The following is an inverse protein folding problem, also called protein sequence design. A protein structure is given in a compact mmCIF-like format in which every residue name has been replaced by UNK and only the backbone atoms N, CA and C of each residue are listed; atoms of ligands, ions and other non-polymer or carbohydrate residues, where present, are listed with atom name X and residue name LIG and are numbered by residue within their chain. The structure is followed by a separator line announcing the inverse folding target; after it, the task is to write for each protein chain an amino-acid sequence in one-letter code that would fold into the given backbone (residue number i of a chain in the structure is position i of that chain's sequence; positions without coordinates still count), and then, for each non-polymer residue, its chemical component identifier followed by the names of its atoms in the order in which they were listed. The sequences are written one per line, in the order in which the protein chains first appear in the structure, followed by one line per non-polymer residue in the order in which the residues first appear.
data_IF_107986442250
#
_entry.id   IF_107986442250
#
_cell.length_a   1.000
_cell.length_b   1.000
_cell.length_c   1.000
_cell.angle_alpha   90.00
_cell.angle_beta   90.00
_cell.angle_gamma   90.00
#
_symmetry.space_group_name_H-M   'P 1'
#
loop_
_entity.id
_entity.type
_entity.pdbx_description
1 polymer ?
#
# COMPACT_ATOMS: atom_id res chain seq x y z
N UNK A 1 -28.55 -88.10 -27.86
CA UNK A 1 -28.87 -87.29 -26.06
C UNK A 1 -27.54 -86.98 -25.63
N UNK A 2 -27.83 -85.66 -26.13
CA UNK A 2 -26.99 -84.16 -25.34
C UNK A 2 -27.82 -83.12 -24.22
N UNK A 3 -27.78 -83.01 -23.02
CA UNK A 3 -27.90 -82.21 -22.37
C UNK A 3 -27.23 -80.83 -22.21
N UNK A 4 -28.07 -79.59 -22.90
CA UNK A 4 -27.68 -78.20 -22.47
C UNK A 4 -27.65 -77.62 -21.02
N UNK A 5 -26.59 -77.58 -20.56
CA UNK A 5 -26.75 -76.59 -19.73
C UNK A 5 -26.72 -75.39 -19.45
N UNK A 6 -27.57 -74.42 -18.80
CA UNK A 6 -27.64 -73.04 -19.36
C UNK A 6 -26.72 -72.05 -18.59
N UNK A 7 -26.34 -70.99 -19.16
CA UNK A 7 -25.35 -70.05 -19.01
C UNK A 7 -25.99 -68.81 -18.04
N UNK A 8 -25.35 -68.66 -16.90
CA UNK A 8 -25.61 -67.72 -15.72
C UNK A 8 -24.92 -66.32 -16.19
N UNK A 9 -25.72 -65.50 -16.85
CA UNK A 9 -25.46 -63.87 -16.80
C UNK A 9 -24.94 -63.16 -15.91
N UNK A 10 -24.19 -63.09 -15.81
CA UNK A 10 -23.52 -61.62 -14.63
C UNK A 10 -23.78 -60.74 -15.18
N UNK A 11 -24.76 -60.08 -14.46
CA UNK A 11 -25.35 -58.47 -14.72
C UNK A 11 -24.22 -57.85 -13.98
N UNK A 12 -22.75 -56.86 -14.53
CA UNK A 12 -21.91 -56.12 -13.94
C UNK A 12 -22.87 -54.80 -13.23
N UNK A 13 -22.92 -54.30 -12.17
CA UNK A 13 -23.34 -52.90 -11.65
C UNK A 13 -22.51 -52.30 -11.60
N UNK A 14 -22.04 -51.23 -12.54
CA UNK A 14 -21.04 -50.07 -12.84
C UNK A 14 -21.65 -48.95 -11.34
N UNK A 15 -20.75 -48.96 -10.42
CA UNK A 15 -21.44 -47.97 -9.26
C UNK A 15 -20.18 -46.84 -9.61
N UNK A 16 -20.92 -45.69 -10.39
CA UNK A 16 -20.40 -44.52 -10.33
C UNK A 16 -20.28 -43.76 -9.40
N UNK A 17 -19.08 -43.63 -8.53
CA UNK A 17 -18.76 -42.88 -7.75
C UNK A 17 -18.50 -41.22 -7.90
N UNK A 18 -19.29 -40.75 -7.46
CA UNK A 18 -19.70 -39.41 -7.69
C UNK A 18 -18.72 -38.94 -6.47
N UNK A 19 -17.29 -38.18 -7.29
CA UNK A 19 -16.66 -38.24 -6.71
C UNK A 19 -17.05 -36.53 -6.26
N UNK A 20 -17.22 -35.82 -5.38
CA UNK A 20 -17.96 -34.64 -4.67
C UNK A 20 -16.56 -33.38 -4.66
N UNK A 21 -16.81 -32.97 -5.84
CA UNK A 21 -15.88 -31.87 -5.38
C UNK A 21 -16.51 -31.04 -4.52
N UNK A 22 -15.67 -31.26 -3.47
CA UNK A 22 -15.96 -30.23 -2.02
C UNK A 22 -15.16 -28.95 -2.60
N UNK A 23 -16.43 -27.56 -2.93
CA UNK A 23 -16.03 -26.72 -3.16
C UNK A 23 -15.03 -25.89 -2.07
N UNK A 24 -13.64 -25.88 -2.44
CA UNK A 24 -12.60 -25.21 -1.73
C UNK A 24 -13.45 -24.16 -1.19
N UNK A 25 -13.91 -23.79 -0.33
CA UNK A 25 -14.20 -22.63 0.82
C UNK A 25 -13.01 -21.50 0.62
N UNK A 26 -13.16 -20.37 -0.30
CA UNK A 26 -11.90 -19.58 -0.62
C UNK A 26 -11.72 -18.74 0.58
N UNK A 27 -10.55 -18.97 1.27
CA UNK A 27 -10.10 -18.62 2.28
C UNK A 27 -10.00 -17.05 2.33
N UNK A 28 -10.95 -16.58 3.00
CA UNK A 28 -11.07 -15.26 3.26
C UNK A 28 -9.98 -14.25 3.53
N UNK A 29 -10.03 -13.58 2.46
CA UNK A 29 -8.81 -11.93 2.78
C UNK A 29 -9.06 -11.53 4.16
N UNK A 30 -7.48 -11.65 4.60
CA UNK A 30 -7.49 -11.02 6.05
C UNK A 30 -6.52 -9.83 5.71
N UNK A 31 -7.66 -8.59 6.29
CA UNK A 31 -7.72 -7.46 6.36
C UNK A 31 -6.15 -7.06 7.27
N UNK A 32 -5.77 -8.03 8.47
CA UNK A 32 -5.00 -7.96 8.97
C UNK A 32 -5.32 -6.70 10.40
N UNK A 33 -6.20 -5.83 10.28
CA UNK A 33 -6.78 -4.96 11.40
C UNK A 33 -6.67 -5.82 13.16
N UNK A 34 -6.12 -4.55 13.47
CA UNK A 34 -6.59 -4.90 15.44
C UNK A 34 -7.82 -4.43 15.32
N UNK A 35 -8.17 -4.75 17.16
CA UNK A 35 -9.85 -4.37 17.38
C UNK A 35 -9.75 -2.89 17.73
N UNK A 36 -8.55 -2.25 17.72
CA UNK A 36 -8.66 -0.85 18.25
C UNK A 36 -7.86 0.04 17.14
N UNK A 37 -7.79 1.32 16.79
CA UNK A 37 -7.17 1.87 16.27
C UNK A 37 -5.96 2.92 16.63
N UNK A 38 -5.08 3.20 15.97
CA UNK A 38 -4.09 4.41 16.16
C UNK A 38 -4.15 5.46 15.83
N UNK A 39 -4.44 6.77 15.78
CA UNK A 39 -4.46 8.11 15.17
C UNK A 39 -2.22 8.61 15.36
N UNK A 40 -2.30 9.25 14.15
CA UNK A 40 -1.34 9.98 14.24
C UNK A 40 -1.33 11.14 12.70
N UNK A 41 -0.94 12.26 12.85
CA UNK A 41 -0.69 13.45 12.13
C UNK A 41 -1.92 13.23 11.49
N UNK A 42 -3.68 13.14 12.29
CA UNK A 42 -4.49 13.30 11.67
C UNK A 42 -5.20 12.03 10.93
N UNK A 43 -4.17 10.91 10.91
CA UNK A 43 -4.56 10.06 10.53
C UNK A 43 -5.16 8.75 11.39
N UNK A 44 -5.94 7.55 10.64
CA UNK A 44 -6.74 7.09 11.65
C UNK A 44 -5.99 5.32 11.04
N UNK A 45 -5.51 4.57 11.80
CA UNK A 45 -5.34 3.20 11.10
C UNK A 45 -5.74 1.89 12.27
N UNK A 46 -6.45 0.47 11.71
CA UNK A 46 -6.85 -0.02 12.57
C UNK A 46 -5.74 -1.08 11.97
N UNK A 47 -4.77 -0.92 11.32
CA UNK A 47 -3.82 -1.99 10.49
C UNK A 47 -2.92 -2.27 11.24
N UNK A 48 -2.49 -3.54 11.59
CA UNK A 48 -1.71 -4.32 12.51
C UNK A 48 -0.20 -3.67 12.27
N UNK A 49 -0.01 -3.46 10.96
CA UNK A 49 1.20 -2.71 10.33
C UNK A 49 0.99 -1.36 9.84
N UNK A 50 1.39 -0.41 10.36
CA UNK A 50 1.08 1.04 9.69
C UNK A 50 2.49 1.75 9.56
N UNK A 51 2.56 3.08 9.02
CA UNK A 51 3.67 3.66 8.40
C UNK A 51 3.25 5.32 9.25
N UNK A 52 4.51 5.76 10.18
CA UNK A 52 4.12 7.01 10.50
C UNK A 52 5.71 7.92 10.13
N UNK A 53 5.35 8.95 8.94
CA UNK A 53 6.98 9.98 8.57
C UNK A 53 7.03 11.03 9.92
N UNK A 54 8.20 10.82 10.62
CA UNK A 54 8.67 11.50 11.66
C UNK A 54 10.09 11.75 11.43
N UNK A 55 9.93 13.48 11.63
CA UNK A 55 11.77 14.17 11.07
C UNK A 55 12.75 13.88 12.12
N UNK A 56 13.87 13.40 12.20
CA UNK A 56 15.06 13.50 13.07
C UNK A 56 14.47 14.95 14.38
N UNK A 57 14.35 14.10 15.64
CA UNK A 57 14.60 15.03 17.46
C UNK A 57 12.86 15.61 16.85
N UNK A 58 11.91 14.89 16.41
CA UNK A 58 10.48 15.69 16.17
C UNK A 58 9.20 14.58 17.32
N UNK A 59 8.46 14.89 17.50
CA UNK A 59 7.40 14.63 18.09
C UNK A 59 6.47 13.66 17.03
N UNK A 60 5.67 12.61 17.76
CA UNK A 60 4.44 12.84 17.07
C UNK A 60 3.54 12.42 18.67
N UNK A 61 2.36 12.35 18.66
CA UNK A 61 1.46 11.76 19.21
C UNK A 61 0.63 10.82 18.19
N UNK A 62 0.31 10.19 19.68
CA UNK A 62 -0.29 8.71 18.89
C UNK A 62 -1.59 8.70 19.99
N UNK A 63 -2.99 8.52 19.92
CA UNK A 63 -4.09 8.03 20.86
C UNK A 63 -4.33 6.46 20.17
N UNK A 64 -4.38 5.53 20.85
CA UNK A 64 -5.30 4.29 20.72
C UNK A 64 -7.33 4.47 21.01
N UNK A 65 -7.71 4.66 19.65
CA UNK A 65 -9.25 4.98 19.79
C UNK A 65 -10.10 3.53 19.36
N UNK A 66 -11.24 3.71 19.30
CA UNK A 66 -12.21 2.74 18.66
C UNK A 66 -12.20 1.11 19.61
N UNK A 67 -11.37 1.15 20.41
CA UNK A 67 -10.51 -0.36 21.08
C UNK A 67 -11.78 -0.51 22.13
N UNK A 68 -11.63 -2.00 22.78
CA UNK A 68 -12.69 -1.73 23.72
C UNK A 68 -12.31 -1.71 24.76
N UNK A 69 -12.47 -1.04 25.91
CA UNK A 69 -12.40 -1.13 27.18
C UNK A 69 -10.92 -1.89 28.02
N UNK A 70 -10.46 -1.41 28.47
CA UNK A 70 -9.09 -1.96 29.31
C UNK A 70 -7.88 -1.16 29.25
N UNK A 71 -6.55 -1.78 29.81
CA UNK A 71 -5.39 -1.19 29.88
C UNK A 71 -5.11 -1.27 27.93
N UNK A 72 -4.14 -0.01 27.64
CA UNK A 72 -3.29 -0.23 26.69
C UNK A 72 -2.09 -0.03 26.95
N UNK A 73 -0.96 -0.53 26.49
CA UNK A 73 0.50 -0.02 26.36
C UNK A 73 0.76 -0.11 25.40
N UNK A 74 2.30 0.71 25.46
CA UNK A 74 2.75 1.22 24.08
C UNK A 74 4.27 0.69 24.42
N UNK A 75 5.72 0.07 23.46
CA UNK A 75 6.66 0.01 24.02
C UNK A 75 7.32 0.63 22.65
N UNK A 76 8.63 0.43 22.79
CA UNK A 76 9.82 0.77 21.69
C UNK A 76 11.20 0.52 21.76
N UNK A 77 12.17 -0.08 21.35
CA UNK A 77 13.77 0.23 21.81
C UNK A 77 14.52 1.59 21.35
N UNK A 78 13.69 2.02 21.19
CA UNK A 78 14.24 3.65 20.36
C UNK A 78 13.89 5.21 20.85
N UNK A 79 13.90 6.24 20.46
CA UNK A 79 13.44 7.62 20.87
C UNK A 79 13.10 7.39 22.46
N UNK A 80 12.53 8.39 22.52
CA UNK A 80 11.98 8.74 24.11
C UNK A 80 9.88 8.42 23.59
N UNK A 81 9.56 7.19 24.92
CA UNK A 81 8.38 7.81 24.23
C UNK A 81 7.45 7.83 25.87
N UNK A 82 6.46 8.87 26.30
CA UNK A 82 6.29 9.18 27.34
C UNK A 82 4.69 8.97 27.33
N UNK A 83 4.23 8.17 28.10
CA UNK A 83 2.53 7.80 28.39
C UNK A 83 2.18 9.32 28.83
N UNK A 84 1.01 9.82 27.96
CA UNK A 84 0.38 11.21 28.30
C UNK A 84 -0.74 11.21 29.05
N UNK A 85 -1.46 9.89 28.59
CA UNK A 85 -3.17 9.65 29.51
C UNK A 85 -3.05 7.91 29.28
N UNK A 86 -4.31 7.58 29.70
CA UNK A 86 -4.35 5.95 29.88
C UNK A 86 -4.52 5.65 28.40
N UNK A 87 -4.81 6.56 27.00
CA UNK A 87 -5.05 6.05 25.76
C UNK A 87 -3.82 6.95 24.86
N UNK A 88 -2.56 7.75 25.24
CA UNK A 88 -1.89 8.50 24.77
C UNK A 88 -1.07 8.50 24.77
N UNK A 89 0.04 8.80 23.70
CA UNK A 89 1.76 9.00 24.21
C UNK A 89 2.21 9.68 22.94
N UNK A 90 2.98 9.99 23.70
CA UNK A 90 4.14 11.40 23.25
C UNK A 90 5.33 10.69 22.83
N UNK A 91 5.61 10.18 21.76
CA UNK A 91 7.04 9.37 20.82
C UNK A 91 8.07 10.79 20.22
N UNK A 92 9.40 10.61 20.71
CA UNK A 92 10.70 11.65 20.16
C UNK A 92 11.28 10.91 19.25
N UNK A 93 10.90 10.84 18.42
CA UNK A 93 12.21 10.76 17.21
C UNK A 93 13.14 10.26 17.86
N UNK A 94 14.31 9.51 17.43
CA UNK A 94 16.15 9.65 17.58
C UNK A 94 16.44 10.52 16.59
N UNK A 95 17.93 11.24 16.71
CA UNK A 95 18.59 12.34 16.00
C UNK A 95 18.90 11.08 14.71
N UNK A 96 18.94 10.23 14.69
CA UNK A 96 19.33 9.12 13.47
C UNK A 96 18.47 9.10 12.44
N UNK A 97 18.79 9.36 11.20
CA UNK A 97 17.47 8.76 10.13
C UNK A 97 17.77 6.79 9.79
N UNK A 98 16.47 6.41 10.12
CA UNK A 98 16.19 4.87 10.40
C UNK A 98 14.60 4.42 10.17
N UNK A 99 14.86 3.49 10.48
CA UNK A 99 13.08 2.55 10.62
C UNK A 99 13.05 2.38 12.11
N UNK A 100 12.34 3.01 12.66
CA UNK A 100 12.01 2.43 14.45
C UNK A 100 10.78 1.92 14.31
N UNK A 101 10.71 0.69 15.33
CA UNK A 101 9.56 0.30 15.77
C UNK A 101 8.94 0.22 17.24
N UNK A 102 7.61 0.78 16.80
CA UNK A 102 6.99 1.28 18.02
C UNK A 102 5.51 0.33 18.42
N UNK A 103 5.48 -0.33 19.26
CA UNK A 103 4.68 -1.46 18.99
C UNK A 103 3.58 -1.14 20.08
N UNK A 104 1.96 -1.24 19.93
CA UNK A 104 0.88 -0.31 20.48
C UNK A 104 0.27 -1.91 21.04
N UNK A 105 -0.34 -2.40 21.78
CA UNK A 105 -0.93 -3.47 22.57
C UNK A 105 -2.42 -3.04 22.91
N UNK A 106 -3.63 -3.81 22.44
CA UNK A 106 -4.71 -3.28 23.31
C UNK A 106 -4.75 -4.36 24.55
N UNK A 107 -5.78 -4.44 25.00
CA UNK A 107 -6.42 -5.57 26.34
C UNK A 107 -6.63 -6.92 25.77
N UNK A 108 -7.04 -7.30 24.32
CA UNK A 108 -7.21 -8.23 23.48
C UNK A 108 -5.89 -9.37 23.63
N UNK A 109 -6.08 -10.68 23.28
CA UNK A 109 -4.67 -11.19 22.93
C UNK A 109 -4.20 -11.26 21.96
N UNK A 110 -3.06 -11.32 21.75
CA UNK A 110 -2.25 -10.52 20.39
C UNK A 110 -3.08 -9.78 19.69
N UNK A 111 -3.38 -8.92 20.13
CA UNK A 111 -3.86 -7.72 20.18
C UNK A 111 -3.59 -6.27 19.85
N UNK A 112 -2.46 -6.41 18.60
CA UNK A 112 -1.15 -5.32 18.60
C UNK A 112 -1.09 -4.75 17.23
N UNK A 113 -0.97 -3.27 17.39
CA UNK A 113 -0.49 -2.65 16.35
C UNK A 113 1.16 -2.05 16.53
N UNK A 114 1.69 -2.41 15.26
CA UNK A 114 3.27 -2.32 15.18
C UNK A 114 3.11 -1.06 13.98
N UNK A 115 3.68 0.11 14.57
CA UNK A 115 4.06 1.29 13.77
C UNK A 115 5.49 1.38 13.60
N UNK A 116 5.55 1.26 12.55
CA UNK A 116 6.91 1.31 12.21
C UNK A 116 7.27 3.26 11.39
N UNK A 117 7.90 3.31 12.78
CA UNK A 117 8.43 5.10 12.44
C UNK A 117 9.63 5.38 11.49
N UNK A 118 9.16 5.91 10.27
CA UNK A 118 10.19 6.13 9.14
C UNK A 118 11.02 7.82 9.74
N UNK A 119 11.89 7.55 9.79
CA UNK A 119 12.85 8.77 10.33
C UNK A 119 13.73 9.24 9.03
N UNK A 120 13.58 10.28 8.27
CA UNK A 120 14.01 10.34 7.02
C UNK A 120 15.34 11.42 7.19
N UNK A 121 16.03 11.19 6.27
CA UNK A 121 17.86 12.22 6.20
C UNK A 121 16.95 13.39 5.71
N UNK A 122 17.44 14.57 6.59
CA UNK A 122 16.45 15.90 6.50
C UNK A 122 17.05 16.37 5.14
N UNK A 123 15.85 17.11 4.05
CA UNK A 123 16.54 17.42 2.76
C UNK A 123 17.44 18.47 2.47
N UNK A 124 17.88 19.54 3.84
CA UNK A 124 19.07 20.22 4.03
C UNK A 124 20.49 19.08 3.52
N UNK A 125 20.48 17.99 3.41
CA UNK A 125 21.60 17.10 3.14
C UNK A 125 21.60 16.95 1.92
N UNK A 126 20.33 17.42 0.67
CA UNK A 126 20.79 17.18 -0.10
C UNK A 126 21.71 18.59 -1.14
N UNK A 127 22.34 17.68 -2.01
CA UNK A 127 23.70 19.56 -2.52
C UNK A 127 23.36 18.71 -3.79
N UNK A 128 23.15 19.85 -4.54
CA UNK A 128 23.51 20.31 -6.24
C UNK A 128 22.28 18.80 -6.48
N UNK A 129 20.91 18.63 -5.87
CA UNK A 129 20.27 17.69 -6.41
C UNK A 129 20.80 16.38 -6.27
N UNK A 130 21.64 15.81 -5.31
CA UNK A 130 22.43 15.13 -4.79
C UNK A 130 21.71 14.22 -3.49
N UNK A 131 21.76 13.19 -3.16
CA UNK A 131 21.85 12.70 -1.33
C UNK A 131 22.29 11.12 -1.65
N UNK A 132 23.34 11.81 -1.22
CA UNK A 132 24.61 10.54 -0.92
C UNK A 132 24.97 9.32 -2.39
N UNK A 133 25.06 10.50 -3.14
CA UNK A 133 25.23 9.86 -4.49
C UNK A 133 24.20 9.37 -5.48
N UNK A 134 22.42 9.37 -4.62
CA UNK A 134 21.40 9.42 -5.39
C UNK A 134 20.66 10.45 -5.90
N UNK A 135 20.06 10.45 -6.98
CA UNK A 135 19.69 11.65 -7.80
C UNK A 135 18.54 11.84 -7.46
N UNK A 136 18.61 12.79 -6.57
CA UNK A 136 17.07 13.52 -6.12
C UNK A 136 16.33 14.24 -6.99
N UNK A 137 17.12 15.62 -7.67
CA UNK A 137 16.47 16.53 -8.49
C UNK A 137 16.40 17.78 -8.02
N UNK A 138 15.31 18.79 -8.21
CA UNK A 138 15.31 19.91 -7.15
C UNK A 138 13.75 19.89 -7.68
N UNK A 139 12.78 20.24 -6.30
CA UNK A 139 11.41 20.17 -6.81
C UNK A 139 10.90 21.65 -7.19
N UNK A 140 9.76 22.27 -7.64
CA UNK A 140 9.68 23.63 -7.93
C UNK A 140 9.83 24.21 -6.65
N UNK A 141 10.23 25.57 -6.83
CA UNK A 141 10.24 26.61 -6.06
C UNK A 141 9.00 27.30 -5.29
N UNK A 142 8.17 27.18 -5.73
CA UNK A 142 6.96 27.62 -5.47
C UNK A 142 6.11 26.20 -5.64
N UNK A 143 4.92 26.37 -4.44
CA UNK A 143 3.86 25.51 -4.54
C UNK A 143 2.98 25.43 -5.62
N UNK A 144 2.40 24.67 -6.21
CA UNK A 144 1.22 24.93 -7.50
C UNK A 144 0.06 25.81 -6.31
N UNK A 145 -0.77 26.72 -7.51
CA UNK A 145 -1.28 27.73 -6.63
C UNK A 145 -1.39 28.00 -4.80
N UNK A 146 0.40 28.40 -4.38
CA UNK A 146 0.14 28.13 -3.21
C UNK A 146 -0.47 27.08 -2.21
N UNK A 147 -0.53 25.89 -3.12
CA UNK A 147 -1.50 24.90 -2.12
C UNK A 147 0.07 23.92 -1.31
N UNK A 148 -0.34 24.19 0.28
CA UNK A 148 0.89 23.05 0.89
C UNK A 148 1.60 21.93 0.61
N UNK A 149 0.87 21.17 -0.07
CA UNK A 149 0.80 19.74 -0.67
C UNK A 149 1.91 19.80 -1.64
N UNK A 150 2.21 20.70 -2.43
CA UNK A 150 3.45 20.78 -3.32
C UNK A 150 4.34 21.71 -2.86
N UNK A 151 4.35 21.87 -1.53
CA UNK A 151 5.67 22.39 -0.82
C UNK A 151 6.94 21.11 -0.81
N UNK A 152 8.31 21.52 -1.32
CA UNK A 152 8.89 20.32 -0.92
C UNK A 152 9.12 19.68 0.30
N UNK A 153 9.40 18.17 0.16
CA UNK A 153 9.41 17.35 0.93
C UNK A 153 10.38 17.79 2.37
N UNK A 154 10.55 17.59 3.55
CA UNK A 154 11.51 18.27 4.82
C UNK A 154 12.28 17.13 4.91
N UNK A 155 12.40 15.60 4.15
CA UNK A 155 13.52 14.93 4.50
C UNK A 155 13.12 13.76 3.05
N UNK A 156 13.99 12.40 3.41
CA UNK A 156 14.08 11.82 2.38
C UNK A 156 13.95 10.28 3.40
N UNK A 157 12.85 9.33 3.17
CA UNK A 157 13.27 8.36 3.81
C UNK A 157 14.06 7.43 2.85
N UNK A 158 15.66 6.79 3.52
CA UNK A 158 16.63 6.08 3.63
C UNK A 158 16.24 4.21 2.99
N UNK A 159 16.26 3.81 2.24
CA UNK A 159 16.01 2.66 2.06
C UNK A 159 17.06 1.57 1.58
N UNK A 160 17.30 0.77 2.54
CA UNK A 160 18.77 -0.30 2.42
C UNK A 160 18.45 -1.59 1.84
N UNK A 161 19.12 -2.40 1.83
CA UNK A 161 18.69 -4.24 1.66
C UNK A 161 17.98 -4.41 2.79
N UNK A 162 18.84 -3.85 4.31
CA UNK A 162 17.70 -4.29 5.20
C UNK A 162 16.29 -4.23 5.81
N UNK A 163 16.48 -2.69 5.20
CA UNK A 163 15.17 -2.21 5.63
C UNK A 163 14.06 -2.27 4.46
N UNK A 164 14.28 -2.41 3.55
CA UNK A 164 13.04 -2.66 2.21
C UNK A 164 12.10 -3.16 1.93
N UNK A 165 12.15 -4.18 3.29
CA UNK A 165 11.17 -5.30 3.36
C UNK A 165 10.03 -4.52 4.52
N UNK A 166 10.35 -3.71 5.21
CA UNK A 166 9.49 -2.71 6.14
C UNK A 166 8.30 -2.76 5.70
N UNK A 167 6.98 -2.74 6.45
CA UNK A 167 5.85 -2.83 5.81
C UNK A 167 5.45 -1.23 6.65
N UNK A 168 4.91 -0.98 5.22
CA UNK A 168 4.38 0.36 5.77
C UNK A 168 2.80 0.09 6.04
N UNK A 169 1.83 -0.81 5.55
CA UNK A 169 0.85 -1.49 5.61
C UNK A 169 0.78 -2.97 5.62
N UNK A 170 -0.23 -3.63 6.02
CA UNK A 170 -0.06 -4.88 6.18
C UNK A 170 0.38 -5.73 4.66
N UNK A 171 0.32 -5.52 3.75
CA UNK A 171 0.29 -6.16 2.47
C UNK A 171 1.45 -5.08 1.69
N UNK A 172 1.78 -4.05 2.09
CA UNK A 172 3.02 -3.61 1.59
C UNK A 172 4.16 -3.54 1.99
N UNK A 173 5.07 -3.14 1.29
CA UNK A 173 6.63 -2.71 2.09
C UNK A 173 6.86 -1.23 1.23
N UNK A 174 8.37 -0.83 1.88
CA UNK A 174 8.84 0.36 1.79
C UNK A 174 9.40 -0.03 0.38
N UNK A 175 9.67 -1.52 -0.22
CA UNK A 175 10.49 -1.14 -1.83
C UNK A 175 9.38 -1.23 -3.04
N UNK A 176 8.37 -1.11 -2.34
CA UNK A 176 7.29 -1.44 -3.78
C UNK A 176 7.17 0.51 -4.07
N UNK A 177 7.64 1.37 -2.94
CA UNK A 177 7.03 2.88 -3.24
C UNK A 177 8.94 3.25 -3.67
N UNK A 178 9.78 2.54 -3.91
CA UNK A 178 11.27 3.20 -4.24
C UNK A 178 11.00 3.56 -5.78
N UNK A 179 11.45 4.74 -6.32
CA UNK A 179 11.57 4.96 -7.57
C UNK A 179 12.11 4.23 -8.03
N UNK A 180 11.78 3.83 -9.74
CA UNK A 180 12.23 2.90 -10.68
C UNK A 180 13.15 3.13 -11.35
N UNK A 181 13.59 4.14 -11.27
CA UNK A 181 14.84 4.74 -12.31
C UNK A 181 15.75 3.42 -12.10
N UNK A 182 16.26 3.26 -13.18
CA UNK A 182 17.53 2.22 -13.37
C UNK A 182 18.78 2.77 -13.46
N UNK A 183 18.90 4.41 -13.17
CA UNK A 183 20.59 5.11 -13.40
C UNK A 183 21.36 4.58 -11.78
N UNK A 184 20.74 3.96 -10.69
CA UNK A 184 21.59 3.56 -9.74
C UNK A 184 20.59 1.83 -9.29
N UNK A 185 21.46 0.91 -9.60
CA UNK A 185 21.04 -0.36 -8.84
C UNK A 185 21.70 -0.42 -7.46
N UNK A 186 22.27 0.48 -7.27
CA UNK A 186 22.98 1.11 -5.88
C UNK A 186 21.83 1.38 -4.74
N UNK A 187 21.99 0.71 -3.86
CA UNK A 187 21.84 1.15 -2.12
C UNK A 187 22.22 2.48 -1.58
N UNK A 188 22.23 3.30 -0.62
CA UNK A 188 21.34 3.21 -0.88
C UNK A 188 20.07 4.09 -1.29
N UNK A 189 18.53 3.83 -1.14
CA UNK A 189 17.93 4.20 -2.34
C UNK A 189 17.04 5.59 -1.11
N UNK A 190 16.16 6.60 -1.88
CA UNK A 190 15.35 7.47 -1.34
C UNK A 190 14.17 7.60 -1.90
N UNK A 191 12.99 7.55 -0.41
CA UNK A 191 11.63 8.10 -0.88
C UNK A 191 10.88 9.29 -0.24
N UNK A 192 9.93 9.45 -1.33
CA UNK A 192 9.16 10.21 -0.05
C UNK A 192 7.74 9.63 0.42
N UNK A 193 6.70 9.41 1.53
CA UNK A 193 5.86 8.77 1.21
C UNK A 193 5.17 9.28 2.52
N UNK A 194 3.96 9.39 1.75
CA UNK A 194 2.74 10.01 2.26
C UNK A 194 1.99 8.73 2.97
N UNK A 195 1.10 9.21 4.48
CA UNK A 195 1.50 8.02 5.31
C UNK A 195 -0.52 7.91 5.00
N UNK A 196 -1.07 8.43 3.91
CA UNK A 196 -1.98 8.27 3.31
C UNK A 196 -2.43 7.13 2.06
N UNK A 197 -1.07 7.15 1.57
CA UNK A 197 -1.25 6.61 0.57
C UNK A 197 -1.20 4.98 0.79
N UNK A 198 -0.61 4.28 1.54
CA UNK A 198 -0.88 2.91 2.15
C UNK A 198 -1.82 2.71 2.67
N UNK A 199 -2.77 3.69 2.83
CA UNK A 199 -3.86 3.36 3.66
C UNK A 199 -5.10 3.24 2.58
N UNK A 200 -5.00 4.10 1.70
CA UNK A 200 -5.38 4.40 0.21
C UNK A 200 -5.91 2.98 -0.43
N UNK A 201 -4.00 2.32 -0.65
CA UNK A 201 -3.63 1.19 -1.59
C UNK A 201 -4.76 -0.53 -0.55
N UNK A 202 -4.49 -0.26 0.53
CA UNK A 202 -4.73 -1.23 1.54
C UNK A 202 -6.55 -1.35 0.94
N UNK A 203 -7.30 -0.36 1.26
CA UNK A 203 -8.83 -0.14 0.98
C UNK A 203 -9.06 -0.27 -0.17
N UNK A 204 -8.24 -0.55 -1.63
CA UNK A 204 -8.27 -1.11 -3.04
C UNK A 204 -8.27 -2.31 -3.07
N UNK A 205 -7.36 -2.81 -2.25
CA UNK A 205 -6.96 -4.11 -1.80
C UNK A 205 -8.04 -5.13 -1.36
N UNK A 206 -8.66 -4.70 -0.20
CA UNK A 206 -9.60 -5.06 0.32
C UNK A 206 -11.05 -5.69 -0.51
N UNK A 207 -10.80 -4.36 -1.67
CA UNK A 207 -12.17 -4.55 -2.45
C UNK A 207 -11.85 -5.20 -3.60
N UNK A 208 -10.38 -5.48 -3.98
CA UNK A 208 -10.44 -6.38 -5.24
C UNK A 208 -10.25 -7.65 -4.65
N UNK A 209 -10.25 -7.97 -3.31
CA UNK A 209 -10.34 -9.52 -2.76
C UNK A 209 -11.67 -9.53 -2.27
N UNK A 210 -12.76 -8.80 -2.13
CA UNK A 210 -14.33 -8.82 -2.33
C UNK A 210 -14.85 -9.57 -3.52
N UNK A 211 -14.38 -8.51 -4.63
CA UNK A 211 -14.86 -8.97 -5.70
C UNK A 211 -14.12 -10.42 -6.48
N UNK A 212 -13.32 -11.07 -5.72
CA UNK A 212 -13.09 -12.36 -5.70
C UNK A 212 -11.50 -12.94 -6.28
N UNK A 213 -10.85 -11.39 -6.92
CA UNK A 213 -9.57 -11.71 -7.24
C UNK A 213 -8.49 -12.47 -6.57
N UNK A 214 -8.27 -12.29 -5.26
CA UNK A 214 -7.26 -13.05 -4.24
C UNK A 214 -6.39 -12.98 -4.61
N UNK A 215 -5.91 -11.20 -4.60
CA UNK A 215 -4.53 -10.46 -4.96
C UNK A 215 -4.33 -10.62 -3.05
N UNK A 216 -2.99 -10.75 -3.07
CA UNK A 216 -2.20 -10.61 -1.52
C UNK A 216 -1.54 -9.05 -1.32
N UNK A 217 -1.68 -8.46 -2.76
CA UNK A 217 -0.96 -7.27 -2.69
C UNK A 217 -1.88 -6.18 -4.25
N UNK A 218 -1.27 -5.25 -4.07
CA UNK A 218 -1.65 -4.77 -5.84
C UNK A 218 -0.27 -4.38 -6.40
N UNK A 219 0.01 -4.54 -7.50
CA UNK A 219 1.14 -4.17 -8.34
C UNK A 219 1.64 -3.06 -8.38
N UNK A 220 2.64 -2.41 -7.60
CA UNK A 220 2.90 -0.75 -7.74
C UNK A 220 3.79 -0.63 -9.06
N UNK A 221 3.38 -0.58 -10.19
CA UNK A 221 4.14 0.07 -10.98
C UNK A 221 5.33 1.12 -10.76
N UNK A 222 4.40 2.22 -10.18
CA UNK A 222 4.93 3.21 -10.01
C UNK A 222 4.53 3.73 -8.90
N UNK A 223 5.50 4.56 -7.93
CA UNK A 223 5.24 5.55 -6.56
C UNK A 223 5.82 6.24 -6.25
N UNK A 224 6.83 6.29 -6.01
CA UNK A 224 7.51 7.69 -5.72
C UNK A 224 8.21 7.93 -7.11
N UNK A 225 8.69 8.83 -7.41
CA UNK A 225 9.63 9.50 -8.44
C UNK A 225 10.40 10.88 -7.95
N UNK A 226 11.25 10.59 -8.01
CA UNK A 226 12.60 11.65 -7.70
C UNK A 226 12.16 13.04 -9.07
N UNK A 227 12.56 14.17 -8.45
CA UNK A 227 11.90 15.16 -9.43
C UNK A 227 13.01 14.71 -10.45
N UNK A 228 14.07 14.36 -10.55
CA UNK A 228 14.99 13.92 -11.69
C UNK A 228 14.69 12.73 -12.45
N UNK A 229 14.10 12.01 -12.04
CA UNK A 229 13.22 11.04 -12.92
C UNK A 229 12.26 11.41 -13.47
N UNK A 230 11.18 12.10 -12.37
CA UNK A 230 10.09 12.90 -13.21
C UNK A 230 9.73 13.57 -14.64
N UNK A 231 11.05 14.42 -14.26
CA UNK A 231 11.77 14.82 -15.56
C UNK A 231 12.51 14.40 -16.65
N UNK A 232 12.95 13.13 -16.46
CA UNK A 232 13.74 12.15 -17.37
C UNK A 232 12.45 11.62 -18.26
N UNK A 233 11.29 11.22 -17.78
CA UNK A 233 10.13 10.53 -18.58
C UNK A 233 9.43 11.56 -18.96
N UNK A 234 10.10 13.22 -18.64
CA UNK A 234 8.81 13.96 -19.46
C UNK A 234 7.47 14.33 -18.47
N UNK A 235 7.28 13.54 -17.53
CA UNK A 235 5.98 13.79 -16.33
C UNK A 235 6.05 15.09 -16.01
N UNK A 236 4.23 15.37 -16.02
CA UNK A 236 3.70 16.85 -15.33
C UNK A 236 4.64 17.38 -14.35
N UNK A 237 4.82 18.43 -14.39
CA UNK A 237 6.27 19.28 -13.47
C UNK A 237 5.52 18.76 -11.34
N UNK A 238 4.70 18.90 -11.66
CA UNK A 238 3.87 18.70 -10.11
C UNK A 238 2.97 17.72 -10.31
N UNK A 239 3.38 16.79 -10.98
CA UNK A 239 3.30 14.92 -10.50
C UNK A 239 3.04 14.78 -9.35
N UNK A 240 1.99 14.02 -8.56
CA UNK A 240 1.91 14.08 -7.44
C UNK A 240 3.02 12.60 -6.48
N UNK A 241 3.18 11.85 -8.16
CA UNK A 241 4.46 10.84 -7.40
C UNK A 241 5.61 11.62 -6.74
N UNK A 242 6.39 12.89 -7.19
CA UNK A 242 7.39 13.77 -6.69
C UNK A 242 6.90 13.63 -5.30
N UNK A 243 5.60 13.43 -4.92
CA UNK A 243 5.60 14.08 -3.00
C UNK A 243 5.33 12.94 -2.36
N UNK A 244 5.63 11.46 -2.80
CA UNK A 244 5.03 10.21 -2.19
C UNK A 244 3.43 10.01 -2.21
N UNK A 245 2.53 10.42 -3.06
CA UNK A 245 1.65 10.68 -2.74
C UNK A 245 0.83 10.04 -3.73
N UNK A 246 1.23 9.55 -4.58
CA UNK A 246 0.60 8.86 -5.85
C UNK A 246 1.44 7.41 -5.56
N UNK A 247 0.04 6.65 -6.41
CA UNK A 247 0.85 5.12 -6.96
C UNK A 247 -0.33 4.99 -8.83
N UNK A 248 1.06 4.56 -9.47
CA UNK A 248 0.36 3.39 -10.44
C UNK A 248 0.38 2.19 -10.35
N UNK A 249 -1.05 1.49 -9.90
CA UNK A 249 -1.20 0.40 -9.80
C UNK A 249 -2.11 -0.54 -10.71
N UNK A 250 -2.04 -2.14 -10.49
CA UNK A 250 -2.77 -2.45 -11.34
C UNK A 250 -2.95 -3.96 -10.62
N UNK A 251 -3.89 -4.91 -10.76
CA UNK A 251 -4.34 -6.36 -9.74
C UNK A 251 -3.59 -7.21 -10.83
N UNK A 252 -2.14 -8.21 -9.92
CA UNK A 252 -1.93 -9.24 -10.59
C UNK A 252 -2.03 -10.30 -9.52
N UNK A 253 -2.59 -11.14 -9.37
CA UNK A 253 -2.54 -12.30 -8.31
C UNK A 253 -1.57 -13.10 -8.41
N UNK A 254 -1.36 -13.49 -9.63
CA UNK A 254 -0.18 -14.58 -10.03
C UNK A 254 1.09 -13.80 -9.83
N UNK A 255 1.67 -12.34 -9.75
CA UNK A 255 2.88 -12.25 -9.88
C UNK A 255 3.47 -12.09 -11.05
N UNK A 256 2.60 -12.16 -12.59
CA UNK A 256 2.85 -12.14 -13.46
C UNK A 256 3.48 -11.02 -14.44
N UNK A 257 3.53 -9.71 -13.57
CA UNK A 257 3.86 -8.33 -14.18
C UNK A 257 2.47 -8.29 -15.16
N UNK A 258 1.21 -8.60 -14.80
CA UNK A 258 0.23 -8.36 -15.80
C UNK A 258 -0.79 -7.73 -15.20
N UNK A 259 -2.04 -6.82 -15.84
CA UNK A 259 -3.32 -7.02 -15.42
C UNK A 259 -3.95 -7.91 -15.22
N UNK A 260 -4.68 -8.31 -14.35
CA UNK A 260 -5.99 -9.75 -14.04
C UNK A 260 -7.15 -9.05 -15.41
N UNK A 261 -7.75 -10.10 -15.66
CA UNK A 261 -9.20 -9.57 -16.88
C UNK A 261 -10.09 -9.52 -15.57
N UNK A 262 -10.46 -7.94 -15.33
CA UNK A 262 -11.36 -7.71 -13.66
C UNK A 262 -12.51 -7.81 -14.21
N UNK A 263 -12.90 -7.28 -15.60
CA UNK A 263 -14.70 -7.51 -15.73
C UNK A 263 -14.89 -8.49 -16.31
N UNK A 264 -14.01 -9.97 -16.91
CA UNK A 264 -14.38 -11.03 -17.17
C UNK A 264 -14.80 -10.95 -18.52
N UNK A 265 -14.19 -10.19 -19.32
CA UNK A 265 -14.98 -10.18 -20.83
C UNK A 265 -13.71 -10.87 -21.90
N UNK A 266 -12.73 -11.70 -21.33
CA UNK A 266 -11.98 -12.69 -21.89
C UNK A 266 -11.02 -11.70 -22.35
N UNK A 267 -10.50 -10.43 -22.21
CA UNK A 267 -10.14 -9.30 -23.11
C UNK A 267 -9.08 -8.78 -21.72
N UNK A 268 -7.68 -8.67 -21.58
CA UNK A 268 -7.20 -7.44 -20.82
C UNK A 268 -6.84 -6.38 -20.99
N UNK A 269 -7.57 -5.28 -21.21
CA UNK A 269 -7.18 -4.44 -21.95
C UNK A 269 -7.81 -2.86 -21.27
N UNK A 270 -7.70 -1.32 -21.51
CA UNK A 270 -8.22 -0.54 -21.16
C UNK A 270 -9.60 -0.54 -20.02
N UNK A 271 -10.41 -1.65 -20.10
CA UNK A 271 -11.62 -2.13 -19.90
C UNK A 271 -11.19 -2.31 -18.27
N UNK A 272 -10.42 -3.15 -18.20
CA UNK A 272 -9.93 -3.39 -16.69
C UNK A 272 -9.60 -2.63 -16.04
N UNK A 273 -8.78 -1.60 -16.12
CA UNK A 273 -8.48 -0.44 -15.62
C UNK A 273 -9.26 0.30 -15.40
N UNK A 274 -10.79 0.48 -16.27
CA UNK A 274 -11.74 1.14 -16.09
C UNK A 274 -12.47 0.59 -15.20
N UNK A 275 -12.38 -0.73 -14.62
CA UNK A 275 -13.41 -1.63 -13.77
C UNK A 275 -12.48 -1.53 -12.17
N UNK A 276 -11.87 -1.19 -12.52
CA UNK A 276 -10.82 -1.25 -11.06
C UNK A 276 -10.89 0.85 -10.97
N UNK A 277 -11.47 1.45 -11.87
CA UNK A 277 -11.43 2.89 -11.46
C UNK A 277 -12.64 2.93 -11.33
N UNK A 278 -13.57 2.81 -11.69
CA UNK A 278 -15.30 2.45 -10.59
C UNK A 278 -15.53 2.01 -9.69
N UNK A 279 -14.27 0.64 -9.48
CA UNK A 279 -14.73 0.31 -7.85
C UNK A 279 -13.92 1.17 -7.14
N UNK A 280 -12.89 1.64 -6.92
CA UNK A 280 -12.41 2.75 -6.72
C UNK A 280 -13.50 4.05 -6.23
N UNK A 281 -13.80 4.69 -7.20
CA UNK A 281 -14.76 5.51 -7.40
C UNK A 281 -15.61 5.59 -5.94
N UNK A 282 -16.51 4.20 -6.34
CA UNK A 282 -17.61 3.78 -5.61
C UNK A 282 -17.02 3.60 -3.78
N UNK A 283 -15.85 3.23 -3.07
CA UNK A 283 -15.42 3.48 -2.50
C UNK A 283 -14.88 4.66 -2.21
N UNK A 284 -14.51 5.78 -2.42
CA UNK A 284 -14.25 6.97 -1.95
C UNK A 284 -15.92 8.13 -2.13
N UNK A 285 -16.45 7.54 -2.48
CA UNK A 285 -18.42 8.02 -2.41
C UNK A 285 -18.93 7.95 -1.43
N UNK A 286 -17.93 7.18 -0.37
CA UNK A 286 -18.24 6.46 0.76
C UNK A 286 -18.19 8.14 1.79
N UNK A 287 -18.51 8.34 2.98
CA UNK A 287 -18.28 9.15 4.18
C UNK A 287 -16.97 8.78 5.06
N UNK A 288 -16.70 7.65 5.20
CA UNK A 288 -15.29 6.74 5.68
C UNK A 288 -14.35 7.29 5.09
N UNK A 289 -14.22 7.36 3.93
CA UNK A 289 -13.01 7.37 3.03
C UNK A 289 -12.76 8.60 2.26
N UNK A 290 -13.31 9.96 2.60
CA UNK A 290 -13.74 10.78 2.62
C UNK A 290 -11.96 11.81 2.82
N UNK A 291 -11.40 11.17 3.78
CA UNK A 291 -10.02 11.47 4.11
C UNK A 291 -9.14 10.74 2.92
N UNK A 292 -9.22 10.17 1.81
CA UNK A 292 -8.63 9.24 1.23
C UNK A 292 -8.89 9.68 -0.55
N UNK A 293 -9.64 11.01 -0.73
CA UNK A 293 -9.95 11.63 -1.56
C UNK A 293 -8.85 12.24 -2.29
N UNK A 294 -8.68 11.77 -3.25
CA UNK A 294 -7.17 12.57 -4.61
C UNK A 294 -7.80 12.84 -5.84
N UNK A 295 -6.58 12.45 -6.90
CA UNK A 295 -6.45 12.46 -8.44
C UNK A 295 -6.84 10.70 -8.91
N UNK A 296 -7.69 10.55 -9.76
CA UNK A 296 -7.65 9.10 -10.30
C UNK A 296 -7.92 9.34 -11.93
N UNK A 297 -6.98 8.50 -12.33
CA UNK A 297 -6.84 8.17 -14.02
C UNK A 297 -6.86 6.86 -14.19
N UNK A 298 -7.53 6.18 -15.64
CA UNK A 298 -7.29 4.81 -15.92
C UNK A 298 -6.28 4.69 -17.60
N UNK A 299 -5.74 4.06 -17.99
CA UNK A 299 -4.72 4.44 -18.68
C UNK A 299 -4.56 2.93 -19.31
N UNK A 300 -4.66 2.85 -20.91
CA UNK A 300 -4.57 1.57 -21.87
C UNK A 300 -2.84 0.97 -21.64
N UNK A 301 -2.85 -0.05 -22.05
CA UNK A 301 -1.77 -0.80 -22.17
C UNK A 301 -0.86 0.20 -23.31
N UNK A 302 0.54 0.01 -23.41
CA UNK A 302 1.87 0.48 -24.16
C UNK A 302 2.62 -1.22 -24.34
N UNK A 303 3.91 -0.63 -25.33
CA UNK A 303 4.79 -1.16 -25.10
C UNK A 303 5.44 -1.62 -23.88
N UNK A 304 5.51 -0.84 -23.13
CA UNK A 304 6.31 -0.18 -21.74
C UNK A 304 5.39 -1.17 -20.03
N UNK A 305 4.01 -0.85 -20.50
CA UNK A 305 3.21 -1.02 -19.58
C UNK A 305 2.14 -2.14 -19.68
N UNK A 306 1.56 -2.57 -18.98
CA UNK A 306 -0.39 -3.09 -18.78
C UNK A 306 -0.67 -2.06 -18.75
N UNK A 307 -2.48 -2.43 -18.95
CA UNK A 307 -3.38 -0.97 -18.65
C UNK A 307 -3.28 -0.92 -16.65
N UNK A 308 -3.47 0.30 -16.89
CA UNK A 308 -3.36 0.90 -14.55
C UNK A 308 -4.15 1.91 -14.34
N UNK A 309 -4.27 1.39 -13.36
CA UNK A 309 -5.17 2.88 -12.51
C UNK A 309 -4.20 3.99 -11.98
N UNK A 310 -4.34 4.99 -11.78
CA UNK A 310 -3.21 6.09 -11.13
C UNK A 310 -4.52 6.61 -10.30
N UNK A 311 -3.45 6.62 -8.87
CA UNK A 311 -4.62 7.26 -7.90
C UNK A 311 -3.48 7.72 -6.94
N UNK A 312 -3.81 8.99 -6.19
CA UNK A 312 -3.51 9.99 -4.68
C UNK A 312 -4.43 10.06 -4.18
N UNK A 313 -3.50 10.65 -3.42
CA UNK A 313 -4.41 11.18 -1.77
C UNK A 313 -4.20 12.78 -1.70
N UNK A 314 -4.17 13.68 -2.91
CA UNK A 314 -4.06 15.02 -2.82
C UNK A 314 -5.02 15.98 -1.84
N UNK A 315 -6.38 15.16 -1.33
CA UNK A 315 -7.12 15.61 -0.54
C UNK A 315 -8.53 16.06 -1.57
N UNK A 316 -8.46 16.66 -2.96
CA UNK A 316 -9.04 16.73 -3.52
C UNK A 316 -9.46 16.20 -4.59
N UNK A 317 -10.91 15.67 -5.01
CA UNK A 317 -10.74 15.15 -6.31
C UNK A 317 -10.81 15.41 -7.63
N UNK A 318 -9.62 15.10 -8.89
CA UNK A 318 -9.34 14.85 -9.66
C UNK A 318 -9.43 13.59 -10.79
N UNK A 319 -10.20 13.72 -11.76
CA UNK A 319 -10.35 12.54 -13.10
C UNK A 319 -9.94 12.58 -13.80
N UNK A 320 -8.99 11.58 -14.69
CA UNK A 320 -9.15 12.01 -16.47
C UNK A 320 -8.82 10.46 -16.93
N UNK A 321 -8.52 10.11 -18.22
CA UNK A 321 -8.43 9.61 -19.02
C UNK A 321 -7.34 9.60 -19.56
N UNK A 322 -6.19 8.26 -19.30
CA UNK A 322 -4.84 8.52 -20.13
C UNK A 322 -5.01 8.19 -21.57
#
# INVERSE_FOLDING_TARGET
MAMSSPGVQATLIAAAMFAGHGAAVAERFDTKTASFAITFHGETSAYRDTAVVVMPNATVIFDAVNGPPGDYTATTRSGTLVQQGQRQWKWTAPPRADVYLITFEGPGRNDAIAVHALVPVPAANVRNGILNGYPIGAYPAAPLAGNPLYLPPRGFIEVTKANEETKVSPHFTLKQFVCKEDTTKRYPKYVVLHERLPLKLEMVLERVNELGFSADTLHVMSAYRTPYYNHAIGDVKYSMHQWGSAADVYVDPLHQDRMEDLNRDGVVDIGDAKFLYDEIEELLAKPEHRALQGGMGFYPATAAHPPFVHLDVRGTAARWKG
#
